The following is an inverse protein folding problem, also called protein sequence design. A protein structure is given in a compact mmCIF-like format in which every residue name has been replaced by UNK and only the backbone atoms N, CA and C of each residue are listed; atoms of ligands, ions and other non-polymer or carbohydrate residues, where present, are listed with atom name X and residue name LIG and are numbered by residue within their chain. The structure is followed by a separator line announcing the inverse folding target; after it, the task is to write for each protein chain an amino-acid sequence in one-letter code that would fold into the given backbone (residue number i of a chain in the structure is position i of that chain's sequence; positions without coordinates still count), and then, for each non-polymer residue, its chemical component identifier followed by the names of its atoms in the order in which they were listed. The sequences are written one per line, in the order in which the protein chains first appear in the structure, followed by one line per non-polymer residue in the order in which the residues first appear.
data_IF_723368543062
#
_entry.id   IF_723368543062
#
_cell.length_a   1.000
_cell.length_b   1.000
_cell.length_c   1.000
_cell.angle_alpha   90.00
_cell.angle_beta   90.00
_cell.angle_gamma   90.00
#
_symmetry.space_group_name_H-M   'P 1'
#
loop_
_entity.id
_entity.type
_entity.pdbx_description
1 polymer ?
#
# COMPACT_ATOMS: atom_id res chain seq x y z
N UNK A 1 -6.68 13.19 2.92
CA UNK A 1 -5.51 12.58 2.85
C UNK A 1 -5.45 11.97 1.56
N UNK A 2 -4.51 11.67 0.85
CA UNK A 2 -4.41 10.65 -0.50
C UNK A 2 -3.71 9.56 0.27
N UNK A 3 -4.48 8.32 -0.30
CA UNK A 3 -3.67 7.30 0.71
C UNK A 3 -3.34 5.92 -0.73
N UNK A 4 -1.79 5.74 -0.69
CA UNK A 4 -1.73 4.63 -1.79
C UNK A 4 -1.49 3.24 -0.86
N UNK A 5 -2.78 2.08 -1.50
CA UNK A 5 -2.64 0.92 -0.93
C UNK A 5 -1.68 -0.23 -2.15
N UNK A 6 -0.60 -0.79 -1.69
CA UNK A 6 -0.14 -1.53 -2.11
C UNK A 6 -0.41 -3.00 -1.94
N UNK A 7 -1.40 -3.71 -2.31
CA UNK A 7 -1.68 -5.45 -2.13
C UNK A 7 -1.30 -6.25 -2.66
N UNK A 8 -0.52 -7.30 -2.06
CA UNK A 8 0.07 -8.62 -2.67
C UNK A 8 -0.64 -9.64 -2.69
N UNK A 9 -1.69 -9.80 -3.40
CA UNK A 9 -2.31 -10.99 -3.38
C UNK A 9 -1.74 -12.23 -3.63
N UNK A 10 -0.64 -12.65 -3.69
CA UNK A 10 0.17 -13.71 -3.65
C UNK A 10 0.82 -14.39 -1.85
N UNK A 11 0.07 -13.08 -1.12
CA UNK A 11 0.62 -13.68 0.43
C UNK A 11 -0.36 -14.44 0.95
N UNK A 12 -1.40 -15.13 0.43
CA UNK A 12 -2.25 -15.88 1.20
C UNK A 12 -3.04 -14.67 2.54
N UNK A 13 -3.65 -13.31 2.47
CA UNK A 13 -3.98 -12.46 3.59
C UNK A 13 -5.50 -12.40 3.02
N UNK A 14 -6.27 -12.90 3.67
CA UNK A 14 -8.25 -12.13 3.20
C UNK A 14 -7.99 -10.89 2.82
N UNK A 15 -8.68 -10.73 1.66
CA UNK A 15 -8.93 -9.63 1.09
C UNK A 15 -10.14 -8.77 1.80
N UNK A 16 -11.36 -9.16 2.50
CA UNK A 16 -11.85 -8.86 3.30
C UNK A 16 -11.60 -7.50 4.30
N UNK A 17 -10.26 -8.03 4.79
CA UNK A 17 -9.61 -7.67 5.73
C UNK A 17 -9.29 -6.41 5.41
N UNK A 18 -8.44 -5.84 4.35
CA UNK A 18 -8.27 -5.14 3.68
C UNK A 18 -9.33 -4.06 3.13
N UNK A 19 -10.46 -4.51 2.77
CA UNK A 19 -11.25 -4.03 2.52
C UNK A 19 -11.99 -2.87 3.36
N UNK A 20 -12.08 -3.61 4.52
CA UNK A 20 -12.96 -3.24 5.89
C UNK A 20 -11.47 -2.25 6.31
N UNK A 21 -10.45 -2.26 6.80
CA UNK A 21 -9.15 -1.29 6.91
C UNK A 21 -9.33 -0.09 6.24
N UNK A 22 -9.67 0.12 4.53
CA UNK A 22 -9.78 0.90 4.03
C UNK A 22 -11.08 1.67 4.02
N UNK A 23 -11.86 1.07 4.17
CA UNK A 23 -13.17 1.99 4.58
C UNK A 23 -13.15 2.60 5.49
N UNK A 24 -12.65 2.65 6.26
CA UNK A 24 -12.63 3.25 7.70
C UNK A 24 -11.77 4.52 7.47
N UNK A 25 -10.59 4.92 6.30
CA UNK A 25 -10.50 5.66 5.96
C UNK A 25 -11.29 6.75 4.93
N UNK A 26 -12.09 5.67 3.92
CA UNK A 26 -12.74 6.33 3.22
C UNK A 26 -13.94 7.01 3.84
N UNK A 27 -14.78 6.58 5.18
CA UNK A 27 -15.50 7.03 5.91
C UNK A 27 -14.98 8.48 6.78
N UNK A 28 -13.87 9.02 6.55
CA UNK A 28 -12.97 9.90 6.89
C UNK A 28 -13.08 11.01 5.73
N UNK A 29 -13.21 10.32 4.57
CA UNK A 29 -12.81 11.62 3.79
C UNK A 29 -12.11 11.57 3.21
N UNK A 30 -10.96 10.90 3.21
CA UNK A 30 -9.75 10.31 2.70
C UNK A 30 -10.00 9.50 1.20
N UNK A 31 -9.17 10.34 0.18
CA UNK A 31 -9.16 9.41 -0.58
C UNK A 31 -7.93 8.50 -1.23
N UNK A 32 -8.66 6.65 -1.47
CA UNK A 32 -7.90 5.34 -1.40
C UNK A 32 -7.11 5.44 -3.09
N UNK A 33 -6.19 4.87 -3.34
CA UNK A 33 -5.33 4.36 -4.50
C UNK A 33 -5.44 2.98 -4.19
N UNK A 34 -5.92 1.83 -4.26
CA UNK A 34 -5.61 0.71 -4.24
C UNK A 34 -4.79 0.08 -5.51
N UNK A 35 -3.43 -0.44 -5.28
CA UNK A 35 -2.87 -0.93 -6.42
C UNK A 35 -2.70 -2.25 -6.16
N UNK A 36 -2.63 -3.58 -6.88
CA UNK A 36 -3.06 -5.02 -6.22
C UNK A 36 -1.36 -5.27 -7.28
N UNK A 37 -0.67 -6.67 -6.73
CA UNK A 37 -0.06 -7.12 -7.68
C UNK A 37 -0.28 -8.99 -7.36
N UNK A 38 0.32 -9.59 -8.15
CA UNK A 38 0.03 -10.87 -7.92
C UNK A 38 2.03 -11.51 -7.38
N UNK A 39 2.87 -10.92 -7.25
CA UNK A 39 4.37 -10.73 -6.75
C UNK A 39 4.95 -10.79 -8.50
N UNK A 40 4.66 -10.68 -9.23
CA UNK A 40 5.30 -10.43 -10.10
C UNK A 40 6.08 -9.21 -10.70
N UNK A 41 5.00 -8.41 -10.38
CA UNK A 41 5.11 -6.99 -10.81
C UNK A 41 6.03 -6.57 -9.87
N UNK A 42 7.28 -6.18 -10.23
CA UNK A 42 7.92 -5.27 -9.01
C UNK A 42 7.67 -4.14 -8.38
N UNK A 43 6.98 -3.86 -6.81
CA UNK A 43 6.70 -3.44 -6.21
C UNK A 43 7.58 -2.01 -6.74
N UNK A 44 8.67 -1.52 -6.99
CA UNK A 44 9.04 -0.25 -7.26
C UNK A 44 8.23 0.75 -8.20
N UNK A 45 7.53 0.10 -9.18
CA UNK A 45 6.96 0.08 -10.36
C UNK A 45 5.50 1.01 -9.30
N UNK A 46 5.00 -0.23 -8.92
CA UNK A 46 3.46 0.58 -8.09
C UNK A 46 4.06 1.81 -6.78
N UNK A 47 4.93 1.98 -6.75
CA UNK A 47 5.43 3.27 -5.90
C UNK A 47 6.04 4.51 -6.41
N UNK A 48 6.06 4.52 -7.93
CA UNK A 48 6.43 5.30 -8.99
C UNK A 48 6.43 6.64 -8.68
N UNK A 49 5.06 6.72 -8.39
CA UNK A 49 4.62 8.08 -8.15
C UNK A 49 3.99 8.50 -6.67
N UNK A 50 4.60 7.43 -5.76
CA UNK A 50 4.16 7.68 -4.12
C UNK A 50 4.33 9.28 -3.81
N UNK A 51 5.16 9.97 -4.24
CA UNK A 51 5.23 11.60 -3.74
C UNK A 51 4.06 12.16 -3.61
N UNK A 52 3.18 11.73 -4.57
CA UNK A 52 1.97 12.46 -4.62
C UNK A 52 1.04 11.47 -4.01
N UNK A 53 1.22 11.33 -2.65
CA UNK A 53 0.21 10.41 -1.82
C UNK A 53 0.87 11.25 -0.37
N UNK A 54 -0.23 11.04 0.60
CA UNK A 54 0.27 11.33 1.50
C UNK A 54 0.88 10.30 2.58
N UNK A 55 0.54 8.97 2.10
CA UNK A 55 1.14 8.05 3.38
C UNK A 55 0.82 6.63 2.00
N UNK A 56 1.38 5.53 2.37
CA UNK A 56 1.67 3.88 1.71
C UNK A 56 1.24 3.03 2.99
N UNK A 57 0.48 1.91 2.32
CA UNK A 57 -0.02 1.30 2.98
C UNK A 57 0.68 0.37 2.12
N UNK A 58 0.93 -0.50 3.47
CA UNK A 58 1.50 -2.02 2.75
C UNK A 58 0.45 -3.52 3.58
N UNK A 59 -0.27 -4.05 2.51
CA UNK A 59 -0.53 -4.79 2.63
C UNK A 59 -0.28 -5.97 1.80
N UNK A 60 0.20 -7.22 2.55
CA UNK A 60 1.34 -8.67 2.25
C UNK A 60 1.81 -9.08 3.25
N UNK A 61 2.69 -10.28 2.65
CA UNK A 61 3.44 -11.24 3.87
C UNK A 61 5.07 -9.73 4.07
N UNK A 62 5.52 -9.98 5.27
CA UNK A 62 6.23 -9.36 5.53
C UNK A 62 7.42 -8.91 4.29
N UNK A 63 7.62 -9.74 3.76
CA UNK A 63 8.40 -9.89 1.96
C UNK A 63 8.05 -8.24 1.67
N UNK A 64 6.89 -8.16 1.48
CA UNK A 64 6.23 -6.99 1.08
C UNK A 64 6.25 -5.97 1.39
N UNK A 65 5.88 -5.80 2.88
CA UNK A 65 6.64 -4.68 3.56
C UNK A 65 7.62 -4.08 4.10
N UNK A 66 8.65 -4.99 4.49
CA UNK A 66 10.02 -4.93 3.79
C UNK A 66 10.32 -3.91 2.71
N UNK A 67 10.02 -4.64 1.58
CA UNK A 67 10.23 -3.92 0.36
C UNK A 67 9.79 -2.41 0.14
N UNK A 68 8.46 -2.12 0.47
CA UNK A 68 7.62 -1.06 0.56
C UNK A 68 8.54 0.16 1.41
N UNK A 69 8.85 -0.50 2.60
CA UNK A 69 9.89 0.41 3.42
C UNK A 69 11.11 0.72 3.49
N UNK A 70 11.60 0.01 2.44
CA UNK A 70 13.38 -0.18 2.16
C UNK A 70 13.04 1.13 1.29
N UNK A 71 12.14 1.07 0.17
CA UNK A 71 11.98 2.23 -1.10
C UNK A 71 11.43 3.37 -1.15
N UNK A 72 10.82 3.31 0.11
CA UNK A 72 10.34 4.68 0.34
C UNK A 72 11.25 5.53 1.89
N UNK A 73 12.35 4.40 2.40
CA UNK A 73 13.07 5.14 3.31
C UNK A 73 13.54 6.78 3.28
N UNK A 74 14.41 6.91 2.47
CA UNK A 74 14.63 8.41 2.12
C UNK A 74 13.71 9.35 1.39
N UNK A 75 11.92 8.80 1.67
CA UNK A 75 11.57 10.17 1.04
C UNK A 75 10.59 10.85 1.91
N UNK A 76 10.53 10.07 3.10
CA UNK A 76 10.06 10.90 4.16
C UNK A 76 8.17 10.79 4.34
N UNK A 77 8.13 9.74 3.74
CA UNK A 77 6.84 9.32 3.19
C UNK A 77 6.06 8.20 4.23
N UNK A 78 5.66 8.32 4.61
CA UNK A 78 4.97 7.48 6.40
C UNK A 78 4.38 6.23 5.73
N UNK A 79 4.85 4.86 6.01
CA UNK A 79 4.29 3.56 5.75
C UNK A 79 3.21 2.86 7.00
N UNK A 80 2.02 2.70 6.76
CA UNK A 80 1.11 2.11 7.86
C UNK A 80 1.17 0.73 7.14
#
# INVERSE_FOLDING_TARGET
MKLLVINNLASGYGEGAIYDFMRSFAADGDDICMRCTNGTTPISTLLDDAKDFDAVIAAGGDGTVATVCYLLASTGIPVL
#
